data_IF_661167625099
#
_entry.id   IF_661167625099
#
_cell.length_a   1.000
_cell.length_b   1.000
_cell.length_c   1.000
_cell.angle_alpha   90.00
_cell.angle_beta   90.00
_cell.angle_gamma   90.00
#
_symmetry.space_group_name_H-M   'P 1'
#
loop_
_entity.id
_entity.type
_entity.pdbx_description
1 polymer ?
#
# COMPACT_ATOMS: atom_id res chain seq x y z
N UNK A 1 -27.44 -34.78 -5.72
CA UNK A 1 -25.69 -35.12 -5.64
C UNK A 1 -24.99 -34.64 -6.39
N UNK A 2 -25.39 -34.87 -7.86
CA UNK A 2 -24.46 -34.50 -8.99
C UNK A 2 -24.70 -33.28 -8.97
N UNK A 3 -25.54 -32.28 -8.66
CA UNK A 3 -25.48 -30.71 -9.01
C UNK A 3 -24.63 -29.90 -7.83
N UNK A 4 -24.95 -30.40 -6.56
CA UNK A 4 -24.37 -30.20 -5.66
C UNK A 4 -22.44 -29.64 -5.77
N UNK A 5 -21.96 -31.36 -6.59
CA UNK A 5 -20.87 -31.56 -7.11
C UNK A 5 -20.40 -30.33 -8.38
N UNK A 6 -21.24 -30.37 -9.23
CA UNK A 6 -21.14 -29.63 -10.72
C UNK A 6 -20.79 -27.95 -10.15
N UNK A 7 -21.70 -27.75 -9.26
CA UNK A 7 -21.53 -26.02 -8.74
C UNK A 7 -20.51 -26.05 -8.07
N UNK A 8 -20.04 -26.69 -7.15
CA UNK A 8 -18.66 -26.67 -6.51
C UNK A 8 -16.94 -26.93 -7.93
N UNK A 9 -17.89 -27.97 -8.51
CA UNK A 9 -16.75 -28.07 -9.70
C UNK A 9 -16.64 -26.92 -10.31
N UNK A 10 -17.79 -25.85 -10.81
CA UNK A 10 -17.44 -25.00 -11.51
C UNK A 10 -17.20 -24.00 -10.85
N UNK A 11 -17.91 -23.51 -9.44
CA UNK A 11 -17.32 -22.36 -8.71
C UNK A 11 -16.09 -22.28 -8.02
N UNK A 12 -15.00 -23.41 -8.18
CA UNK A 12 -14.40 -23.76 -7.06
C UNK A 12 -13.21 -23.14 -8.14
N UNK A 13 -12.73 -23.39 -9.35
CA UNK A 13 -11.59 -22.71 -10.28
C UNK A 13 -12.00 -21.28 -10.62
N UNK A 14 -13.37 -20.88 -10.70
CA UNK A 14 -13.37 -19.26 -10.30
C UNK A 14 -13.14 -18.57 -10.04
N UNK A 15 -13.78 -19.22 -8.54
CA UNK A 15 -13.83 -18.56 -7.13
C UNK A 15 -11.70 -18.16 -7.06
N UNK A 16 -11.14 -19.28 -7.03
CA UNK A 16 -9.27 -19.27 -7.21
C UNK A 16 -8.96 -18.20 -7.81
N UNK A 17 -9.28 -18.29 -9.79
CA UNK A 17 -9.27 -17.29 -10.37
C UNK A 17 -9.55 -15.41 -9.77
N UNK A 18 -10.71 -15.93 -8.88
CA UNK A 18 -11.00 -14.35 -9.10
C UNK A 18 -10.55 -14.09 -7.66
N UNK A 19 -10.49 -15.05 -6.52
CA UNK A 19 -9.42 -14.27 -5.75
C UNK A 19 -7.98 -14.63 -5.93
N UNK A 20 -7.69 -14.82 -6.74
CA UNK A 20 -6.01 -14.96 -7.42
C UNK A 20 -5.64 -13.47 -7.76
N UNK A 21 -6.81 -13.21 -8.69
CA UNK A 21 -6.65 -12.07 -9.82
C UNK A 21 -7.34 -10.80 -8.36
N UNK A 22 -7.78 -10.83 -7.66
CA UNK A 22 -7.94 -9.67 -7.05
C UNK A 22 -6.82 -9.43 -5.96
N UNK A 23 -5.97 -10.70 -5.51
CA UNK A 23 -4.91 -9.95 -5.26
C UNK A 23 -3.65 -9.81 -6.13
N UNK A 24 -3.45 -10.25 -7.44
CA UNK A 24 -2.60 -9.76 -8.33
C UNK A 24 -2.80 -8.25 -8.83
N UNK A 25 -3.96 -7.50 -8.53
CA UNK A 25 -4.22 -6.48 -9.07
C UNK A 25 -4.14 -5.32 -7.67
N UNK A 26 -3.91 -5.75 -6.84
CA UNK A 26 -3.68 -5.41 -5.85
C UNK A 26 -4.40 -5.02 -4.72
N UNK A 27 -5.85 -5.61 -4.87
CA UNK A 27 -6.52 -5.45 -3.96
C UNK A 27 -6.47 -6.92 -2.42
N UNK A 28 -6.84 -6.29 -1.09
CA UNK A 28 -6.55 -7.40 -0.06
C UNK A 28 -7.09 -8.31 -0.14
N UNK A 29 -6.69 -9.58 -0.97
CA UNK A 29 -7.68 -10.86 -0.86
C UNK A 29 -6.24 -11.86 -0.56
N UNK A 30 -6.95 -12.78 0.14
CA UNK A 30 -5.66 -14.18 0.34
C UNK A 30 -5.42 -15.19 -0.58
N UNK A 31 -4.88 -14.91 -1.50
CA UNK A 31 -4.94 -15.86 -2.76
C UNK A 31 -3.93 -16.89 -1.97
N UNK A 32 -2.93 -17.22 -1.25
CA UNK A 32 -2.42 -18.18 -0.23
C UNK A 32 -3.40 -18.84 -0.07
N UNK A 33 -4.36 -18.41 0.86
CA UNK A 33 -5.24 -19.18 1.23
C UNK A 33 -6.16 -19.82 0.50
N UNK A 34 -6.65 -19.58 -0.77
CA UNK A 34 -7.48 -19.92 -1.65
C UNK A 34 -6.82 -21.26 -2.55
N UNK A 35 -5.60 -20.56 -2.67
CA UNK A 35 -4.71 -21.65 -3.25
C UNK A 35 -4.57 -23.41 -2.51
N UNK A 36 -3.99 -22.86 -1.10
CA UNK A 36 -4.40 -24.25 -0.07
C UNK A 36 -5.53 -24.78 0.36
N UNK A 37 -6.29 -23.97 -0.10
CA UNK A 37 -7.97 -24.78 0.08
C UNK A 37 -8.04 -25.16 -1.57
N UNK A 38 -7.64 -24.88 -2.35
CA UNK A 38 -7.65 -25.75 -4.14
C UNK A 38 -6.93 -27.06 -3.93
N UNK A 39 -6.11 -26.87 -3.11
CA UNK A 39 -4.61 -27.74 -2.79
C UNK A 39 -5.68 -29.17 -1.85
N UNK A 40 -5.89 -28.89 -1.31
CA UNK A 40 -6.66 -29.71 -0.39
C UNK A 40 -7.88 -30.49 -0.60
N UNK A 41 -8.71 -29.44 -1.69
CA UNK A 41 -9.64 -29.76 -2.56
C UNK A 41 -9.46 -30.98 -3.62
N UNK A 42 -8.35 -30.26 -4.45
CA UNK A 42 -7.39 -31.37 -4.80
C UNK A 42 -7.26 -32.64 -4.42
N UNK A 43 -6.66 -32.95 -3.20
CA UNK A 43 -6.46 -34.30 -2.66
C UNK A 43 -7.95 -35.07 -1.93
N UNK A 44 -8.66 -34.60 -2.10
CA UNK A 44 -9.96 -35.08 -1.78
C UNK A 44 -10.80 -34.86 -3.46
N UNK A 45 -10.17 -35.35 -4.29
CA UNK A 45 -10.72 -35.37 -5.66
C UNK A 45 -11.67 -34.62 -6.41
N UNK A 46 -12.00 -33.37 -5.75
CA UNK A 46 -13.22 -32.58 -5.92
C UNK A 46 -12.42 -31.38 -7.04
N UNK A 47 -11.09 -31.32 -7.21
CA UNK A 47 -10.73 -30.15 -7.91
C UNK A 47 -9.30 -30.96 -8.54
N UNK A 48 -9.45 -30.62 -9.90
CA UNK A 48 -7.87 -31.33 -10.81
C UNK A 48 -6.65 -30.01 -10.21
N UNK A 49 -6.31 -30.41 -9.85
CA UNK A 49 -4.68 -29.67 -9.36
C UNK A 49 -4.04 -28.99 -10.31
N UNK A 50 -3.64 -29.77 -11.10
CA UNK A 50 -3.14 -28.90 -12.76
C UNK A 50 -4.31 -27.82 -12.98
N UNK A 51 -5.53 -28.07 -13.43
CA UNK A 51 -6.25 -27.04 -13.90
C UNK A 51 -6.60 -26.04 -12.66
N UNK A 52 -6.46 -26.00 -11.40
CA UNK A 52 -6.50 -25.15 -10.31
C UNK A 52 -5.17 -23.88 -10.66
N UNK A 53 -4.12 -24.68 -10.88
CA UNK A 53 -2.48 -24.29 -10.91
C UNK A 53 -3.21 -22.93 -12.27
N UNK A 54 -3.78 -23.43 -13.31
CA UNK A 54 -3.64 -22.97 -14.98
C UNK A 54 -4.97 -21.88 -14.68
N UNK A 55 -5.64 -22.00 -13.51
CA UNK A 55 -6.55 -20.58 -13.69
C UNK A 55 -5.54 -19.93 -12.50
N UNK A 56 -5.09 -19.97 -11.70
CA UNK A 56 -4.16 -19.48 -10.91
C UNK A 56 -3.34 -18.56 -11.33
N UNK A 57 -2.50 -19.07 -12.76
CA UNK A 57 -1.52 -18.81 -13.64
C UNK A 57 -2.22 -17.84 -14.42
N UNK A 58 -3.44 -17.59 -15.21
CA UNK A 58 -4.09 -16.69 -15.87
C UNK A 58 -4.41 -15.73 -15.00
N UNK A 59 -4.96 -15.75 -13.47
CA UNK A 59 -5.29 -14.74 -13.04
C UNK A 59 -3.99 -14.25 -12.49
N UNK A 60 -3.12 -14.60 -12.13
CA UNK A 60 -1.69 -14.04 -12.24
C UNK A 60 -1.31 -12.76 -13.04
N UNK A 61 -0.70 -13.75 -14.64
CA UNK A 61 -0.76 -13.23 -15.70
C UNK A 61 -1.52 -11.92 -16.26
N UNK A 62 -2.48 -12.19 -16.13
CA UNK A 62 -3.45 -10.69 -16.05
C UNK A 62 -3.62 -9.56 -15.79
N UNK A 63 -3.51 -9.66 -14.25
CA UNK A 63 -3.20 -8.64 -12.95
C UNK A 63 -2.22 -8.40 -13.18
N UNK A 64 -0.74 -9.07 -13.48
CA UNK A 64 0.41 -8.47 -13.12
C UNK A 64 0.73 -8.21 -14.16
N UNK A 65 0.57 -8.47 -15.81
CA UNK A 65 0.45 -7.63 -17.01
C UNK A 65 -0.76 -6.28 -17.35
N UNK A 66 -0.86 -6.18 -16.44
CA UNK A 66 -2.08 -5.20 -16.41
C UNK A 66 -1.16 -3.72 -15.54
N UNK A 67 -0.94 -4.45 -14.35
CA UNK A 67 0.00 -3.57 -13.60
C UNK A 67 1.25 -3.00 -14.41
N UNK A 68 2.10 -4.07 -15.09
CA UNK A 68 2.99 -3.55 -16.04
C UNK A 68 3.38 -2.61 -17.05
N UNK A 69 1.63 -2.58 -17.67
CA UNK A 69 1.74 -1.81 -18.67
C UNK A 69 1.47 -0.66 -17.88
N UNK A 70 0.67 -0.61 -16.90
CA UNK A 70 0.53 0.61 -15.97
C UNK A 70 1.71 1.52 -15.66
N UNK A 71 2.66 0.61 -15.29
CA UNK A 71 3.89 1.10 -14.36
C UNK A 71 4.56 1.52 -15.52
N UNK A 72 4.53 1.16 -16.54
CA UNK A 72 4.89 1.54 -18.59
C UNK A 72 4.80 2.90 -19.00
N UNK A 73 3.44 3.02 -19.00
CA UNK A 73 2.44 4.53 -19.36
C UNK A 73 3.05 5.43 -18.41
N UNK A 74 2.25 4.69 -17.16
CA UNK A 74 2.25 5.97 -16.11
C UNK A 74 4.06 6.81 -15.76
N UNK A 75 4.61 5.60 -15.25
CA UNK A 75 5.99 6.15 -15.09
C UNK A 75 5.99 6.21 -13.38
N UNK A 76 7.16 7.20 -13.20
CA UNK A 76 7.25 7.80 -11.70
C UNK A 76 5.73 8.06 -11.03
N UNK A 77 4.71 8.66 -11.63
CA UNK A 77 3.60 9.34 -11.16
C UNK A 77 2.95 8.14 -10.67
N UNK A 78 2.95 7.17 -11.22
CA UNK A 78 2.18 5.74 -10.33
C UNK A 78 3.02 5.51 -9.12
N UNK A 79 4.52 5.63 -9.20
CA UNK A 79 5.04 5.27 -7.94
C UNK A 79 4.91 6.19 -7.04
N UNK A 80 4.81 7.84 -7.44
CA UNK A 80 4.38 8.75 -6.33
C UNK A 80 2.79 8.30 -5.55
N UNK A 81 2.31 8.15 -6.41
CA UNK A 81 0.41 7.90 -5.59
C UNK A 81 0.73 6.47 -4.72
N UNK A 82 1.20 5.30 -5.48
CA UNK A 82 1.54 4.43 -4.62
C UNK A 82 2.49 4.36 -3.56
N UNK A 83 3.41 5.10 -3.40
CA UNK A 83 4.32 5.95 -2.19
C UNK A 83 3.58 6.75 -1.25
N UNK A 84 2.30 7.03 -1.78
CA UNK A 84 1.45 8.43 -0.93
C UNK A 84 0.76 7.24 -0.45
N UNK A 85 0.09 6.33 -0.41
CA UNK A 85 -0.57 5.17 0.09
C UNK A 85 0.29 4.06 0.99
N UNK A 86 1.35 4.37 0.85
CA UNK A 86 2.52 3.55 1.90
C UNK A 86 3.02 4.33 2.90
N UNK A 87 3.05 3.85 4.17
CA UNK A 87 3.44 4.36 5.44
C UNK A 87 4.60 5.25 5.41
N UNK A 88 5.36 5.41 4.19
CA UNK A 88 6.62 5.59 4.57
C UNK A 88 7.21 6.23 2.67
N UNK A 89 6.90 7.29 1.88
CA UNK A 89 7.08 7.49 0.52
C UNK A 89 8.94 8.04 0.67
N UNK A 90 10.19 8.25 0.77
CA UNK A 90 11.02 8.79 0.85
C UNK A 90 11.99 7.08 0.76
N UNK A 91 11.47 6.24 1.74
CA UNK A 91 12.22 5.06 1.30
C UNK A 91 12.24 4.23 0.72
N UNK A 92 10.87 4.25 0.06
CA UNK A 92 9.88 3.62 -0.63
C UNK A 92 10.86 3.36 -2.43
N UNK A 93 10.95 5.01 -2.68
CA UNK A 93 11.26 5.40 -3.84
C UNK A 93 13.20 4.60 -4.17
N UNK A 94 14.03 5.15 -3.10
CA UNK A 94 15.35 4.77 -3.89
C UNK A 94 15.87 3.55 -3.51
N UNK A 95 16.12 3.02 -2.25
CA UNK A 95 16.19 1.42 -1.64
C UNK A 95 15.38 0.30 -2.71
N UNK A 96 14.03 0.76 -2.89
CA UNK A 96 13.59 -0.69 -4.04
C UNK A 96 14.02 -0.12 -5.73
N UNK A 97 14.10 0.69 -5.85
CA UNK A 97 14.85 0.84 -7.56
C UNK A 97 16.16 0.65 -7.34
N UNK A 98 17.10 0.95 -6.47
CA UNK A 98 18.72 0.43 -6.36
C UNK A 98 18.40 -1.62 -6.60
N UNK A 99 17.85 -1.83 -5.18
CA UNK A 99 17.99 -2.99 -4.96
C UNK A 99 17.68 -3.82 -6.28
N UNK A 100 16.07 -3.46 -7.01
CA UNK A 100 15.71 -3.96 -8.35
C UNK A 100 16.77 -3.78 -9.34
N UNK A 101 17.42 -2.91 -9.42
CA UNK A 101 18.54 -2.67 -10.47
C UNK A 101 19.40 -3.55 -10.55
N UNK A 102 19.84 -3.84 -9.02
CA UNK A 102 21.07 -5.33 -8.88
C UNK A 102 21.11 -6.78 -8.85
N UNK A 103 19.43 -7.36 -8.40
CA UNK A 103 19.08 -8.49 -8.28
C UNK A 103 17.27 -8.43 -9.42
N UNK A 104 16.73 -7.43 -9.55
CA UNK A 104 15.31 -7.49 -10.36
C UNK A 104 14.86 -8.86 -10.91
N UNK A 105 15.98 -9.50 -11.62
CA UNK A 105 15.25 -10.65 -12.33
C UNK A 105 14.97 -11.58 -11.51
N UNK A 106 16.12 -11.79 -10.26
CA UNK A 106 15.57 -12.91 -8.68
C UNK A 106 14.46 -12.49 -8.20
N UNK A 107 14.37 -10.66 -8.09
CA UNK A 107 13.37 -10.01 -7.21
C UNK A 107 11.87 -10.69 -7.67
N UNK A 108 11.62 -10.68 -9.05
CA UNK A 108 10.30 -10.68 -9.72
C UNK A 108 10.21 -12.33 -9.66
N UNK A 109 10.72 -12.96 -9.50
CA UNK A 109 10.81 -14.96 -9.30
C UNK A 109 10.16 -15.02 -7.97
N UNK A 110 10.45 -14.37 -7.03
CA UNK A 110 10.49 -14.51 -5.40
C UNK A 110 9.32 -13.57 -4.97
N UNK A 111 9.45 -12.36 -5.84
CA UNK A 111 8.38 -11.42 -5.41
C UNK A 111 7.09 -11.48 -4.70
N UNK A 112 6.43 -13.07 -5.45
CA UNK A 112 5.21 -13.36 -4.94
C UNK A 112 4.92 -13.93 -3.60
N UNK A 113 6.04 -13.97 -3.19
CA UNK A 113 5.56 -14.54 -1.58
C UNK A 113 5.89 -13.69 -0.35
N UNK A 114 6.27 -12.63 -0.84
CA UNK A 114 6.54 -11.14 0.05
C UNK A 114 5.17 -10.55 0.01
N UNK A 115 3.93 -10.81 0.77
CA UNK A 115 3.01 -9.44 0.55
C UNK A 115 3.80 -8.24 0.52
N UNK A 116 3.05 -7.44 -0.60
CA UNK A 116 3.17 -5.97 -1.32
C UNK A 116 4.58 -5.38 -2.11
N UNK A 117 5.66 -6.65 -2.15
CA UNK A 117 6.31 -6.56 -3.02
C UNK A 117 5.65 -7.58 -4.35
N UNK A 118 4.99 -8.30 -3.92
CA UNK A 118 4.23 -8.92 -5.48
C UNK A 118 3.51 -7.94 -6.07
N UNK A 119 2.85 -7.37 -5.54
CA UNK A 119 2.16 -6.24 -6.31
C UNK A 119 2.82 -5.17 -7.07
N UNK A 120 4.05 -4.48 -6.06
CA UNK A 120 4.86 -3.74 -6.56
C UNK A 120 5.98 -3.98 -7.73
N UNK A 121 5.87 -5.50 -7.72
CA UNK A 121 7.41 -5.49 -8.30
C UNK A 121 6.92 -5.69 -10.19
N UNK A 122 5.90 -5.78 -10.63
CA UNK A 122 4.74 -5.68 -12.38
C UNK A 122 5.27 -3.50 -12.38
N UNK A 123 4.41 -3.15 -11.72
CA UNK A 123 4.28 -1.59 -12.28
C UNK A 123 5.96 -1.60 -12.21
N UNK A 124 6.68 -1.80 -10.75
CA UNK A 124 8.10 -1.04 -10.92
C UNK A 124 8.98 -2.16 -12.17
N UNK A 125 8.71 -2.85 -12.54
CA UNK A 125 9.10 -3.81 -14.21
C UNK A 125 8.73 -3.57 -15.43
N UNK A 126 7.80 -2.56 -15.33
CA UNK A 126 6.94 -1.57 -16.16
C UNK A 126 7.76 -0.20 -16.29
N UNK A 127 7.84 0.79 -15.05
CA UNK A 127 8.43 1.71 -15.16
C UNK A 127 9.63 2.56 -15.46
N UNK A 128 10.57 0.90 -15.41
CA UNK A 128 12.22 0.92 -15.68
C UNK A 128 12.02 0.47 -17.06
N UNK A 129 10.96 0.44 -18.30
CA UNK A 129 10.93 -0.25 -19.54
C UNK A 129 11.90 -1.76 -19.63
N UNK A 130 11.35 -2.73 -18.76
CA UNK A 130 12.00 -3.74 -19.12
C UNK A 130 10.80 -4.49 -20.22
N UNK A 131 12.05 -5.84 -21.18
CA UNK A 131 11.30 -5.94 -21.92
C UNK A 131 10.07 -7.08 -21.77
N UNK A 132 9.20 -6.92 -22.39
CA UNK A 132 7.84 -7.45 -22.30
C UNK A 132 8.14 -9.21 -21.92
N UNK A 133 8.55 -9.70 -23.04
CA UNK A 133 8.87 -10.94 -22.85
C UNK A 133 9.88 -11.76 -21.98
N UNK A 134 10.85 -10.45 -21.18
CA UNK A 134 11.69 -11.06 -20.58
C UNK A 134 10.62 -11.12 -19.05
N UNK A 135 9.91 -9.77 -18.92
CA UNK A 135 8.93 -9.27 -18.05
C UNK A 135 8.00 -10.91 -17.48
N UNK A 136 7.26 -11.50 -18.80
CA UNK A 136 6.25 -12.84 -18.85
C UNK A 136 7.04 -13.82 -18.42
N UNK A 137 7.82 -13.91 -18.90
CA UNK A 137 9.32 -15.41 -18.79
C UNK A 137 8.95 -15.81 -17.10
N UNK A 138 9.79 -14.45 -16.37
CA UNK A 138 10.16 -14.22 -14.97
C UNK A 138 9.02 -14.29 -14.17
N UNK A 139 7.69 -13.64 -14.77
CA UNK A 139 6.59 -13.49 -13.79
C UNK A 139 5.89 -14.95 -13.91
N UNK A 140 5.86 -15.78 -15.19
CA UNK A 140 5.37 -16.86 -15.17
C UNK A 140 5.77 -18.23 -14.36
N UNK A 141 7.33 -17.66 -14.48
CA UNK A 141 8.22 -18.77 -13.76
C UNK A 141 7.66 -18.64 -12.22
N UNK A 142 7.77 -17.01 -11.50
CA UNK A 142 7.49 -17.41 -10.40
C UNK A 142 5.87 -17.23 -9.95
N UNK A 143 5.29 -17.34 -10.96
CA UNK A 143 3.75 -17.60 -10.64
C UNK A 143 3.21 -19.06 -10.55
N UNK A 144 3.97 -19.65 -11.50
CA UNK A 144 3.87 -21.12 -11.08
C UNK A 144 4.42 -22.11 -10.30
N UNK A 145 6.00 -21.51 -9.72
CA UNK A 145 6.43 -21.48 -8.51
C UNK A 145 5.45 -20.94 -7.00
N UNK A 146 4.77 -20.22 -7.19
CA UNK A 146 3.73 -19.87 -5.79
C UNK A 146 2.33 -20.74 -6.14
N UNK A 147 2.06 -20.70 -6.95
CA UNK A 147 0.82 -21.38 -7.25
C UNK A 147 1.32 -23.47 -6.76
N UNK A 148 2.09 -24.00 -7.60
CA UNK A 148 2.55 -24.84 -7.05
C UNK A 148 2.95 -25.12 -5.56
N UNK A 149 4.05 -24.28 -5.30
CA UNK A 149 3.92 -24.20 -3.14
C UNK A 149 2.90 -24.05 -3.06
N UNK A 150 1.66 -23.76 -3.37
CA UNK A 150 0.77 -23.88 -2.05
C UNK A 150 -0.54 -24.70 -2.04
N UNK A 151 -0.82 -25.22 -3.45
CA UNK A 151 -1.79 -26.44 -3.87
C UNK A 151 -0.87 -27.35 -3.27
N UNK A 152 0.45 -27.41 -3.20
CA UNK A 152 1.20 -28.81 -2.78
C UNK A 152 1.27 -28.85 -1.29
N UNK A 153 1.23 -27.82 -0.57
CA UNK A 153 1.41 -27.82 0.94
C UNK A 153 0.07 -28.32 0.81
N UNK A 154 -1.10 -27.51 0.56
CA UNK A 154 -2.75 -27.64 0.51
C UNK A 154 -2.61 -29.01 0.03
N UNK A 155 -2.27 -29.93 -0.67
CA UNK A 155 -2.62 -31.11 -0.89
C UNK A 155 -2.03 -32.05 -0.23
N UNK A 156 -1.05 -31.85 0.42
CA UNK A 156 -0.30 -32.36 1.51
C UNK A 156 -0.42 -32.62 3.11
N UNK A 157 -0.98 -31.46 3.18
CA UNK A 157 -1.81 -30.92 4.80
C UNK A 157 -3.32 -30.99 4.57
N UNK A 158 -3.82 -31.56 3.88
CA UNK A 158 -4.71 -32.00 3.39
C UNK A 158 -6.49 -32.10 5.13
N UNK A 159 -5.50 -32.94 5.56
CA UNK A 159 -6.16 -33.55 7.03
C UNK A 159 -6.01 -32.28 8.13
N UNK A 160 -5.27 -31.48 8.18
CA UNK A 160 -5.29 -30.30 8.76
C UNK A 160 -5.44 -29.24 8.37
N UNK A 161 -6.33 -28.61 7.11
CA UNK A 161 -6.88 -28.07 6.31
C UNK A 161 -8.44 -27.94 6.45
N UNK A 162 -8.57 -29.39 6.15
CA UNK A 162 -10.15 -30.27 6.82
C UNK A 162 -10.54 -29.85 8.24
N UNK A 163 -9.58 -30.23 9.21
CA UNK A 163 -9.66 -30.23 11.05
C UNK A 163 -9.72 -28.70 10.98
N UNK A 164 -8.86 -27.63 10.34
CA UNK A 164 -8.94 -26.07 10.64
C UNK A 164 -10.33 -25.60 9.89
N UNK A 165 -11.07 -25.97 8.98
CA UNK A 165 -11.79 -25.19 8.07
C UNK A 165 -13.41 -26.13 9.52
N UNK A 166 -13.16 -27.14 9.62
CA UNK A 166 -14.45 -27.96 10.18
C UNK A 166 -14.26 -26.72 11.94
N UNK A 167 -13.27 -26.64 12.69
CA UNK A 167 -12.58 -26.01 13.76
C UNK A 167 -13.84 -24.54 13.29
N UNK A 168 -13.43 -23.80 11.89
CA UNK A 168 -13.78 -22.48 11.39
C UNK A 168 -15.22 -22.42 11.42
N UNK A 169 -16.24 -23.50 11.74
CA UNK A 169 -17.89 -23.24 11.68
C UNK A 169 -18.28 -22.40 12.61
N UNK A 170 -17.16 -22.25 13.81
CA UNK A 170 -17.80 -22.01 14.58
C UNK A 170 -16.28 -20.58 15.12
N UNK A 171 -14.88 -21.05 14.56
CA UNK A 171 -14.53 -19.62 14.69
C UNK A 171 -14.30 -18.56 13.92
N UNK A 172 -14.73 -19.08 13.09
CA UNK A 172 -14.79 -18.24 11.76
C UNK A 172 -15.30 -16.94 11.80
N UNK A 173 -16.60 -17.28 11.58
CA UNK A 173 -18.06 -15.97 12.63
C UNK A 173 -16.84 -15.05 13.36
N UNK A 174 -16.61 -15.55 14.31
CA UNK A 174 -15.88 -14.42 15.58
C UNK A 174 -14.93 -13.79 14.61
N UNK A 175 -14.06 -14.52 13.91
CA UNK A 175 -12.84 -14.10 13.41
C UNK A 175 -12.86 -13.06 12.57
N UNK A 176 -14.11 -13.37 11.48
CA UNK A 176 -14.84 -12.22 10.89
C UNK A 176 -15.05 -11.37 11.39
N UNK A 177 -16.12 -11.32 12.44
CA UNK A 177 -16.80 -9.99 13.23
C UNK A 177 -15.75 -9.39 13.58
N UNK A 178 -14.63 -9.77 14.44
CA UNK A 178 -13.88 -9.39 14.70
C UNK A 178 -12.91 -8.50 13.96
N UNK A 179 -12.32 -9.15 12.42
CA UNK A 179 -11.78 -8.33 11.48
C UNK A 179 -12.94 -7.83 10.77
N UNK A 180 -13.83 -7.59 10.59
CA UNK A 180 -14.81 -6.07 10.52
C UNK A 180 -14.64 -5.43 11.55
N UNK A 181 -14.69 -5.34 12.56
CA UNK A 181 -14.91 -4.45 13.67
C UNK A 181 -13.53 -4.06 13.91
N UNK A 182 -12.28 -4.39 13.28
CA UNK A 182 -10.89 -4.10 13.34
C UNK A 182 -11.29 -2.56 12.11
N UNK A 183 -11.67 -3.32 10.96
CA UNK A 183 -11.45 -2.23 9.87
C UNK A 183 -12.58 -1.27 10.06
N UNK A 184 -14.10 -1.79 10.97
CA UNK A 184 -14.61 -0.21 11.11
C UNK A 184 -14.06 0.77 11.96
N UNK A 185 -13.63 0.15 13.15
CA UNK A 185 -12.99 1.12 14.54
C UNK A 185 -11.74 1.94 13.56
N UNK A 186 -10.87 1.31 12.90
CA UNK A 186 -9.67 2.02 11.94
C UNK A 186 -10.60 3.21 11.50
N UNK A 187 -11.71 3.03 10.33
CA UNK A 187 -12.19 3.92 9.36
C UNK A 187 -12.73 4.81 10.83
N UNK A 188 -13.56 4.94 12.07
CA UNK A 188 -13.87 5.41 12.59
C UNK A 188 -12.70 6.38 12.97
N UNK A 189 -11.80 5.49 13.52
CA UNK A 189 -10.54 6.50 14.23
C UNK A 189 -10.12 7.62 13.19
N UNK A 190 -9.91 7.14 11.75
CA UNK A 190 -9.30 8.09 10.63
C UNK A 190 -10.63 9.18 10.47
N UNK A 191 -11.49 8.97 10.33
CA UNK A 191 -12.48 10.01 10.28
C UNK A 191 -12.85 10.94 11.21
N UNK A 192 -12.72 10.59 12.79
CA UNK A 192 -12.64 10.96 13.99
C UNK A 192 -11.31 12.09 13.74
N UNK A 193 -10.08 11.66 13.17
CA UNK A 193 -9.31 12.51 13.01
C UNK A 193 -8.91 13.36 12.36
N UNK A 194 -9.57 13.09 10.79
CA UNK A 194 -9.83 13.80 9.66
C UNK A 194 -11.29 14.92 10.20
N UNK A 195 -11.84 14.74 10.98
CA UNK A 195 -12.89 15.54 11.77
C UNK A 195 -12.17 16.62 12.21
N UNK A 196 -11.74 15.80 13.70
CA UNK A 196 -10.85 16.61 14.43
C UNK A 196 -9.51 18.09 13.82
N UNK A 197 -9.10 17.43 12.58
CA UNK A 197 -8.32 18.02 11.63
C UNK A 197 -8.95 19.42 11.28
N UNK A 198 -9.93 19.14 10.92
CA UNK A 198 -10.78 19.68 9.93
C UNK A 198 -11.49 20.80 11.11
N UNK A 199 -11.75 20.63 12.07
CA UNK A 199 -12.27 21.43 13.24
C UNK A 199 -11.30 22.70 13.68
N UNK A 200 -10.09 21.91 13.91
CA UNK A 200 -8.84 22.79 13.82
C UNK A 200 -7.97 23.89 13.11
N UNK A 201 -8.63 23.70 11.28
CA UNK A 201 -7.98 24.43 10.79
C UNK A 201 -9.04 25.70 10.77
N UNK A 202 -8.78 25.97 11.60
CA UNK A 202 -9.35 27.82 11.99
C UNK A 202 -8.28 28.58 12.49
N UNK A 203 -7.13 28.28 11.61
CA UNK A 203 -6.00 29.50 11.25
C UNK A 203 -6.47 30.68 10.24
N UNK A 204 -6.26 31.57 10.33
CA UNK A 204 -6.85 33.08 9.56
C UNK A 204 -5.54 33.06 8.54
N UNK A 205 -5.86 33.06 7.15
CA UNK A 205 -4.50 33.66 6.46
C UNK A 205 -4.62 35.08 6.40
N UNK A 206 -3.68 35.86 6.07
CA UNK A 206 -3.54 36.75 5.52
C UNK A 206 -2.59 37.07 4.62
N UNK A 207 -2.88 37.70 3.74
CA UNK A 207 -2.54 38.30 2.71
C UNK A 207 -0.81 38.54 2.53
N UNK A 208 -0.16 38.02 1.92
CA UNK A 208 1.00 38.83 2.25
C UNK A 208 1.66 40.41 2.44
N UNK A 209 0.99 40.85 1.05
CA UNK A 209 0.74 42.12 0.70
C UNK A 209 0.27 43.23 2.39
N UNK A 210 -0.73 42.48 2.56
CA UNK A 210 -1.20 43.61 4.08
C UNK A 210 -0.82 43.10 5.09
N UNK A 211 0.47 41.57 5.22
CA UNK A 211 1.53 41.50 6.32
C UNK A 211 2.71 42.44 6.11
N UNK A 212 3.17 43.20 5.33
CA UNK A 212 4.14 44.04 4.58
C UNK A 212 3.48 45.02 5.22
N UNK A 213 2.09 45.39 4.36
CA UNK A 213 2.14 46.83 5.02
C UNK A 213 1.90 47.15 6.57
N UNK A 214 1.34 45.92 7.53
CA UNK A 214 1.19 46.07 8.80
C UNK A 214 2.92 46.06 9.40
N UNK A 215 4.16 45.28 8.92
CA UNK A 215 5.29 45.79 9.43
C UNK A 215 6.02 46.79 8.68
N UNK A 216 5.31 47.70 8.23
CA UNK A 216 5.91 48.96 8.11
C UNK A 216 5.36 49.92 9.39
N UNK A 217 3.91 49.40 9.86
CA UNK A 217 3.47 50.69 10.86
C UNK A 217 3.34 50.18 12.49
N UNK A 218 3.77 49.00 12.14
CA UNK A 218 3.41 48.45 13.69
C UNK A 218 4.59 47.39 14.11
N UNK A 219 5.90 47.46 13.66
CA UNK A 219 6.63 46.24 13.93
C UNK A 219 7.21 45.42 15.32
N UNK A 220 6.86 46.16 16.18
CA UNK A 220 6.44 45.66 17.62
C UNK A 220 5.92 44.93 18.39
N UNK A 221 4.71 45.21 17.52
CA UNK A 221 3.60 44.17 18.18
C UNK A 221 3.11 42.73 17.41
N UNK A 222 4.20 42.64 16.23
CA UNK A 222 3.99 41.41 15.52
C UNK A 222 5.01 40.69 15.68
N UNK A 223 5.38 39.03 15.74
CA UNK A 223 6.28 37.92 15.39
C UNK A 223 6.29 37.70 14.15
N UNK A 224 6.96 37.22 13.70
CA UNK A 224 6.97 36.34 12.50
C UNK A 224 8.00 35.46 12.83
N UNK A 225 6.82 33.74 12.31
CA UNK A 225 7.92 32.70 12.64
C UNK A 225 8.25 31.68 11.25
N UNK A 226 9.64 31.63 11.21
CA UNK A 226 9.68 30.67 10.09
C UNK A 226 9.62 29.08 10.67
N UNK A 227 8.39 28.13 9.90
CA UNK A 227 8.40 26.51 10.32
C UNK A 227 8.98 25.88 9.08
N UNK A 228 9.61 26.12 8.34
CA UNK A 228 10.21 25.61 7.38
C UNK A 228 10.99 24.69 7.64
N UNK A 229 11.04 23.21 7.07
CA UNK A 229 11.97 21.74 7.79
C UNK A 229 13.43 22.25 6.94
N UNK A 230 13.85 21.37 7.48
CA UNK A 230 15.29 21.26 7.18
C UNK A 230 15.87 21.26 6.25
N UNK A 231 15.40 20.81 4.96
CA UNK A 231 15.54 20.74 3.72
C UNK A 231 14.66 21.86 2.47
N UNK A 232 14.57 22.84 2.99
CA UNK A 232 13.73 24.50 3.08
C UNK A 232 14.96 25.73 3.83
N UNK A 233 15.04 25.09 4.87
CA UNK A 233 16.50 26.06 5.27
C UNK A 233 17.37 25.98 5.29
N UNK A 234 18.18 26.75 4.32
CA UNK A 234 19.38 27.10 4.16
C UNK A 234 20.08 28.30 4.04
N UNK A 235 21.73 28.43 4.16
CA UNK A 235 22.01 29.62 4.52
C UNK A 235 22.10 30.70 3.62
N UNK A 236 21.67 30.29 1.96
CA UNK A 236 21.37 30.79 0.71
C UNK A 236 19.78 30.81 0.72
N UNK A 237 19.08 30.66 1.72
CA UNK A 237 17.03 30.89 1.25
C UNK A 237 16.97 32.24 1.84
N UNK A 238 16.59 33.01 0.96
CA UNK A 238 15.66 34.05 1.48
C UNK A 238 14.28 34.26 2.39
N UNK A 239 14.70 34.85 3.41
CA UNK A 239 13.56 34.97 4.62
C UNK A 239 13.11 36.51 4.88
N UNK A 240 12.01 36.57 5.44
CA UNK A 240 11.59 37.67 6.01
C UNK A 240 11.94 38.07 6.77
N UNK A 241 12.14 39.22 6.65
CA UNK A 241 13.34 40.18 7.81
C UNK A 241 12.79 40.12 9.08
N UNK A 242 13.54 40.04 10.28
CA UNK A 242 12.88 39.73 11.77
C UNK A 242 12.43 38.08 11.49
N UNK A 243 12.32 37.84 10.85
CA UNK A 243 11.70 36.19 11.60
C UNK A 243 12.40 35.43 12.12
N UNK A 244 12.18 34.46 13.25
CA UNK A 244 12.47 33.45 14.07
C UNK A 244 12.16 32.27 13.36
N UNK A 245 13.11 31.39 13.58
CA UNK A 245 12.56 30.11 13.26
C UNK A 245 12.62 29.04 14.28
N UNK A 246 11.77 28.41 13.73
CA UNK A 246 11.12 27.61 14.74
C UNK A 246 11.27 25.84 14.10
N UNK A 247 11.79 25.25 15.11
CA UNK A 247 12.05 23.75 14.48
C UNK A 247 10.79 22.80 14.87
N UNK A 248 10.48 22.56 13.51
CA UNK A 248 8.92 21.35 13.77
C UNK A 248 9.36 20.25 14.59
N UNK A 249 10.85 19.71 14.93
CA UNK A 249 11.09 18.41 15.28
C UNK A 249 11.28 18.80 17.42
N UNK A 250 10.73 20.62 17.38
CA UNK A 250 11.39 21.12 18.61
C UNK A 250 9.92 21.85 19.12
N UNK A 251 8.49 21.99 18.17
CA UNK A 251 7.70 22.80 18.38
C UNK A 251 7.09 23.12 19.69
N UNK A 252 6.82 21.63 20.40
CA UNK A 252 6.46 21.41 21.73
C UNK A 252 6.76 22.41 22.87
N UNK A 253 8.31 22.76 22.67
CA UNK A 253 9.34 22.96 23.44
C UNK A 253 9.05 24.71 22.99
N UNK A 254 9.69 24.76 22.13
CA UNK A 254 9.70 26.49 21.46
C UNK A 254 7.95 27.33 21.38
N UNK A 255 6.46 26.53 21.23
CA UNK A 255 5.31 27.35 21.76
C UNK A 255 5.42 27.58 23.17
N UNK A 256 6.15 27.42 24.06
CA UNK A 256 5.99 28.08 25.45
C UNK A 256 6.79 29.07 25.52
N UNK A 257 7.44 29.21 24.57
CA UNK A 257 8.22 30.48 24.15
C UNK A 257 7.69 31.91 23.72
N UNK A 258 6.14 31.21 23.00
CA UNK A 258 5.68 32.12 22.43
C UNK A 258 4.80 33.72 22.90
N UNK A 259 5.19 34.95 22.85
CA UNK A 259 4.49 35.98 23.46
C UNK A 259 2.98 36.09 23.32
N UNK A 260 2.60 35.93 24.25
CA UNK A 260 0.87 36.04 24.73
C UNK A 260 0.41 37.64 23.84
N UNK A 261 1.17 38.72 24.07
CA UNK A 261 0.52 40.09 23.44
C UNK A 261 0.92 40.11 22.20
N UNK A 262 1.45 39.69 21.60
CA UNK A 262 1.92 39.90 19.93
C UNK A 262 0.98 38.73 19.20
N UNK A 263 1.00 39.19 18.04
CA UNK A 263 0.13 38.75 16.92
C UNK A 263 0.89 37.83 16.04
N UNK A 264 0.95 36.36 16.13
CA UNK A 264 1.81 35.70 15.40
C UNK A 264 2.06 35.44 13.93
N UNK A 265 2.48 35.43 13.10
CA UNK A 265 2.15 35.08 11.70
C UNK A 265 3.19 34.27 11.25
N UNK A 266 2.75 32.92 11.21
CA UNK A 266 3.51 31.55 10.77
C UNK A 266 4.00 31.41 9.02
N UNK A 267 5.16 31.24 8.56
CA UNK A 267 4.96 30.56 6.98
C UNK A 267 5.44 29.54 7.02
N UNK A 268 5.33 29.08 6.08
CA UNK A 268 6.53 28.26 5.46
C UNK A 268 6.80 28.23 3.99
N UNK A 269 6.94 26.81 3.27
CA UNK A 269 7.28 27.02 1.85
C UNK A 269 5.62 27.04 0.97
#
# INVERSE_FOLDING_TARGET
MNDVLSIVWHHGYLLVFLVVLAEAIGLPAPAALALVAAGAASAAHILNAPVAIGFAMLAMMVGDTLLFFLGRYMGWALLSVLCRVSLNPETCILRSAETFYKRGKLTLLFAKFIPGVNTMAPPLAGSMKMRLGQFLRLDFAGAFLYAATYIIIGFLFRDFVVKITRGIQGVGRVLTEVTIFAIVVFIIYRMVQYRRYKATDIVPRIAVQELAKRMLVSSQDLMIVDVRSHGYYDSGSARIAGSIRFEPNQLNEEINLLPKDKDIFVYCT
#
